data_IF_386665194946
#
_entry.id   IF_386665194946
#
_cell.length_a   1.000
_cell.length_b   1.000
_cell.length_c   1.000
_cell.angle_alpha   90.00
_cell.angle_beta   90.00
_cell.angle_gamma   90.00
#
_symmetry.space_group_name_H-M   'P 1'
#
loop_
_entity.id
_entity.type
_entity.pdbx_description
1 polymer ?
#
# COMPACT_ATOMS: atom_id res chain seq x y z
N UNK A 1 0.90 -4.13 14.43
CA UNK A 1 0.03 -4.76 13.08
C UNK A 1 0.47 -4.42 12.03
N UNK A 2 0.19 -5.64 11.44
CA UNK A 2 1.01 -5.07 10.02
C UNK A 2 0.56 -6.18 8.94
N UNK A 3 0.35 -5.10 7.51
CA UNK A 3 0.03 -6.42 6.46
C UNK A 3 1.29 -5.60 4.98
N UNK A 4 1.17 -6.77 4.52
CA UNK A 4 2.12 -6.81 3.41
C UNK A 4 1.33 -7.05 1.83
N UNK A 5 0.93 -6.06 1.21
CA UNK A 5 0.41 -6.43 0.08
C UNK A 5 1.28 -5.94 -0.91
N UNK A 6 1.64 -7.28 -1.85
CA UNK A 6 2.51 -7.21 -3.44
C UNK A 6 1.69 -7.92 -4.50
N UNK A 7 0.62 -7.30 -5.07
CA UNK A 7 0.01 -7.72 -6.22
C UNK A 7 0.75 -7.90 -7.34
N UNK A 8 0.32 -9.14 -8.08
CA UNK A 8 0.92 -9.52 -9.22
C UNK A 8 0.54 -8.71 -10.44
N UNK A 9 1.55 -8.28 -11.01
CA UNK A 9 1.87 -7.72 -12.51
C UNK A 9 1.30 -6.25 -12.17
N UNK A 10 2.03 -4.95 -13.41
CA UNK A 10 2.31 -3.62 -12.95
C UNK A 10 0.34 -3.30 -13.56
N UNK A 11 -0.37 -3.81 -13.85
CA UNK A 11 -1.93 -3.62 -13.66
C UNK A 11 -3.07 -3.72 -12.78
N UNK A 12 -2.43 -4.33 -11.93
CA UNK A 12 -3.20 -4.53 -10.08
C UNK A 12 -2.67 -3.74 -9.58
N UNK A 13 -3.46 -2.37 -9.43
CA UNK A 13 -3.38 -1.09 -8.57
C UNK A 13 -3.99 -1.86 -7.66
N UNK A 14 -2.75 -1.54 -6.43
CA UNK A 14 -3.11 -2.08 -5.12
C UNK A 14 -4.18 -1.48 -3.98
N UNK A 15 -4.80 -0.53 -4.92
CA UNK A 15 -6.31 0.42 -4.49
C UNK A 15 -7.19 -0.42 -4.03
N UNK A 16 -7.75 -1.90 -4.99
CA UNK A 16 -8.55 -2.25 -4.71
C UNK A 16 -8.42 -3.62 -3.26
N UNK A 17 -7.04 -3.87 -2.91
CA UNK A 17 -6.70 -4.34 -1.45
C UNK A 17 -7.07 -3.07 -0.49
N UNK A 18 -6.59 -1.88 -0.76
CA UNK A 18 -6.69 -0.90 0.15
C UNK A 18 -7.99 -0.88 0.32
N UNK A 19 -8.35 -0.44 -0.25
CA UNK A 19 -10.66 -0.25 0.18
C UNK A 19 -10.78 -1.06 0.44
N UNK A 20 -10.93 -2.53 0.10
CA UNK A 20 -11.47 -3.41 1.32
C UNK A 20 -10.72 -4.08 2.50
N UNK A 21 -9.60 -3.42 2.91
CA UNK A 21 -9.29 -3.66 4.20
C UNK A 21 -9.85 -2.17 4.91
N UNK A 22 -9.80 -1.03 4.29
CA UNK A 22 -10.34 0.01 5.40
C UNK A 22 -11.97 -0.44 4.95
N UNK A 23 -12.62 -0.58 4.30
CA UNK A 23 -14.09 -0.82 4.17
C UNK A 23 -14.50 -2.02 5.46
N UNK A 24 -13.50 -2.75 5.29
CA UNK A 24 -13.51 -4.12 6.57
C UNK A 24 -13.01 -3.48 7.59
N UNK A 25 -12.27 -2.85 8.09
CA UNK A 25 -11.47 -2.40 9.27
C UNK A 25 -10.64 -3.44 9.78
N UNK A 26 -9.80 -3.99 9.02
CA UNK A 26 -8.41 -5.17 8.92
C UNK A 26 -7.43 -4.83 9.87
N UNK A 27 -7.15 -3.58 9.38
CA UNK A 27 -5.95 -2.97 9.90
C UNK A 27 -6.54 -2.19 11.76
N UNK A 28 -5.57 -2.76 12.27
CA UNK A 28 -5.32 -1.70 13.45
C UNK A 28 -5.18 -0.23 13.47
N UNK A 29 -5.55 0.40 14.25
CA UNK A 29 -5.19 2.28 14.21
C UNK A 29 -4.02 2.35 14.63
N UNK A 30 -2.65 1.82 14.81
CA UNK A 30 -1.32 2.22 14.74
C UNK A 30 -0.74 0.82 13.56
N UNK A 31 -1.77 0.22 12.93
CA UNK A 31 -1.09 -0.66 12.39
C UNK A 31 -0.26 -0.15 10.89
N UNK A 32 0.07 -0.92 10.24
CA UNK A 32 0.55 -0.49 8.31
C UNK A 32 0.45 -1.17 7.70
N UNK A 33 0.48 -0.90 6.42
CA UNK A 33 0.70 -1.44 5.46
C UNK A 33 1.95 -1.52 4.43
N UNK A 34 2.55 -2.07 4.13
CA UNK A 34 3.30 -2.31 3.14
C UNK A 34 3.36 -2.61 2.00
N UNK A 35 3.64 -2.12 0.94
CA UNK A 35 3.75 -2.26 -0.37
C UNK A 35 4.67 -2.02 -0.93
N UNK A 36 4.87 -3.23 -1.76
CA UNK A 36 5.81 -3.22 -2.70
C UNK A 36 5.22 -2.54 -4.46
N UNK A 37 6.04 -1.66 -4.99
CA UNK A 37 5.55 -1.43 -6.03
C UNK A 37 6.79 -0.87 -7.19
N UNK A 38 6.53 -0.75 -8.45
CA UNK A 38 7.87 -0.19 -9.29
C UNK A 38 7.18 1.21 -9.36
N UNK A 39 8.51 1.64 -9.48
CA UNK A 39 8.74 3.31 -9.43
C UNK A 39 7.94 4.04 -10.24
N UNK A 40 7.23 3.37 -11.49
CA UNK A 40 7.16 3.49 -12.88
C UNK A 40 5.28 3.70 -12.61
N UNK A 41 4.73 3.32 -11.49
CA UNK A 41 3.50 2.87 -11.16
C UNK A 41 3.32 4.16 -10.47
N UNK A 42 1.76 4.36 -11.16
CA UNK A 42 1.29 5.68 -10.23
C UNK A 42 0.17 4.74 -8.75
N UNK A 43 0.32 4.79 -7.73
CA UNK A 43 -0.51 4.32 -6.84
C UNK A 43 -1.00 5.04 -6.47
N UNK A 44 -3.15 4.94 -6.24
CA UNK A 44 -3.77 5.30 -5.25
C UNK A 44 -3.37 4.44 -3.89
N UNK A 45 -3.52 5.66 -3.52
CA UNK A 45 -3.22 4.82 -1.70
C UNK A 45 -4.83 5.75 -1.16
N UNK A 46 -6.10 5.59 -1.87
CA UNK A 46 -7.13 5.94 -1.34
C UNK A 46 -7.48 6.31 -0.17
N UNK A 47 -7.87 5.71 1.33
CA UNK A 47 -8.55 6.61 2.37
C UNK A 47 -7.06 6.09 3.41
N UNK A 48 -5.92 5.66 2.58
CA UNK A 48 -4.48 6.05 3.43
C UNK A 48 -3.71 7.01 2.75
N UNK A 49 -2.42 7.24 3.60
CA UNK A 49 -1.62 8.31 3.28
C UNK A 49 -0.41 7.38 3.33
N UNK A 50 0.68 7.85 2.62
CA UNK A 50 1.98 7.71 2.62
C UNK A 50 2.91 8.21 3.97
N UNK A 51 3.26 7.76 5.03
CA UNK A 51 3.76 7.40 6.02
C UNK A 51 5.34 7.80 5.85
N UNK A 52 5.91 6.49 5.31
CA UNK A 52 7.48 6.48 4.47
C UNK A 52 7.27 6.00 3.15
N UNK A 53 8.23 6.16 2.24
CA UNK A 53 8.68 5.76 1.51
C UNK A 53 10.18 5.40 1.23
N UNK A 54 10.54 4.23 0.21
CA UNK A 54 11.78 3.65 -0.11
C UNK A 54 12.04 3.20 -1.51
N UNK A 55 12.97 3.61 -1.79
CA UNK A 55 12.79 3.18 -3.35
C UNK A 55 14.56 2.70 -3.55
N UNK A 56 14.90 1.58 -4.38
CA UNK A 56 15.95 0.76 -4.47
C UNK A 56 15.73 0.12 -6.14
N UNK A 57 16.48 0.41 -7.11
CA UNK A 57 16.56 0.32 -8.26
C UNK A 57 15.05 0.56 -8.83
N UNK A 58 14.31 -0.15 -9.51
CA UNK A 58 13.09 0.19 -10.00
C UNK A 58 11.71 0.20 -9.25
N UNK A 59 12.51 -0.48 -8.32
CA UNK A 59 11.16 -0.95 -6.99
C UNK A 59 10.89 0.02 -5.75
N UNK A 60 9.96 0.39 -5.59
CA UNK A 60 9.23 1.18 -4.64
C UNK A 60 8.69 0.34 -3.45
N UNK A 61 8.80 0.60 -2.06
CA UNK A 61 8.24 0.41 -0.78
C UNK A 61 7.54 1.74 -0.58
N UNK A 62 6.74 1.75 -0.21
CA UNK A 62 5.73 2.01 0.25
C UNK A 62 5.04 1.94 1.72
N UNK A 63 5.34 2.46 3.15
CA UNK A 63 5.03 2.48 3.84
C UNK A 63 3.53 3.16 3.97
N UNK A 64 1.95 2.68 4.20
CA UNK A 64 1.10 3.40 4.46
C UNK A 64 0.23 3.27 5.99
N UNK A 65 -0.11 4.17 6.26
CA UNK A 65 -1.56 4.34 7.36
C UNK A 65 -2.26 5.11 6.86
N UNK A 66 -3.66 4.41 7.73
CA UNK A 66 -4.99 4.98 7.68
C UNK A 66 -5.08 5.96 8.25
N UNK A 67 -6.08 6.91 7.32
CA UNK A 67 -6.66 8.34 7.85
C UNK A 67 -7.82 8.24 9.28
#
# INVERSE_FOLDING_TARGET
DLIFVDPPYRLTNIYKPLKLLSEKNILKKDGFIVNLSYLSEVVDVGNFKIFKEKSFGITRILFLKEL
#
